data_IF_593490181629
#
_entry.id   IF_593490181629
#
_cell.length_a   1.000
_cell.length_b   1.000
_cell.length_c   1.000
_cell.angle_alpha   90.00
_cell.angle_beta   90.00
_cell.angle_gamma   90.00
#
_symmetry.space_group_name_H-M   'P 1'
#
loop_
_entity.id
_entity.type
_entity.pdbx_description
1 polymer ?
#
# COMPACT_ATOMS: atom_id res chain seq x y z
N UNK A 1 -48.21 -77.37 -1.36
CA UNK A 1 -48.31 -76.11 -0.78
C UNK A 1 -47.17 -75.52 -1.61
N UNK A 2 -47.55 -74.65 -2.09
CA UNK A 2 -46.76 -73.25 -2.64
C UNK A 2 -45.71 -71.99 -1.58
N UNK A 3 -44.61 -72.05 -1.90
CA UNK A 3 -44.13 -71.27 -1.33
C UNK A 3 -43.45 -70.27 -2.51
N UNK A 4 -44.00 -69.18 -3.09
CA UNK A 4 -43.87 -68.23 -3.49
C UNK A 4 -42.07 -67.26 -2.80
N UNK A 5 -41.44 -67.78 -3.50
CA UNK A 5 -39.85 -66.79 -3.08
C UNK A 5 -40.25 -65.11 -3.22
N UNK A 6 -39.90 -64.11 -3.07
CA UNK A 6 -40.06 -62.81 -3.07
C UNK A 6 -39.02 -62.22 -3.77
N UNK A 7 -39.36 -61.58 -5.08
CA UNK A 7 -39.09 -61.19 -5.83
C UNK A 7 -38.65 -59.83 -5.79
N UNK A 8 -38.27 -59.60 -4.64
CA UNK A 8 -37.91 -58.24 -4.00
C UNK A 8 -36.84 -57.61 -3.60
N UNK A 9 -35.40 -58.48 -3.71
CA UNK A 9 -34.12 -58.48 -3.83
C UNK A 9 -33.84 -57.89 -5.05
N UNK A 10 -34.13 -58.26 -6.21
CA UNK A 10 -33.43 -58.08 -7.42
C UNK A 10 -33.07 -56.84 -7.92
N UNK A 11 -34.26 -56.10 -7.72
CA UNK A 11 -34.74 -54.83 -8.02
C UNK A 11 -34.19 -54.23 -7.30
N UNK A 12 -33.41 -53.77 -6.25
CA UNK A 12 -32.75 -52.80 -5.12
C UNK A 12 -31.53 -52.94 -5.63
N UNK A 13 -30.64 -53.61 -6.39
CA UNK A 13 -29.37 -53.53 -6.88
C UNK A 13 -28.76 -53.00 -8.30
N UNK A 14 -29.67 -52.56 -9.13
CA UNK A 14 -29.76 -52.30 -10.07
C UNK A 14 -29.64 -50.75 -10.41
N UNK A 15 -30.13 -49.96 -9.26
CA UNK A 15 -30.03 -48.65 -9.49
C UNK A 15 -28.81 -48.07 -8.55
N UNK A 16 -27.49 -48.84 -8.99
CA UNK A 16 -26.16 -47.83 -8.11
C UNK A 16 -25.70 -47.75 -9.49
N UNK A 17 -25.54 -47.67 -10.66
CA UNK A 17 -25.11 -47.26 -12.01
C UNK A 17 -25.90 -46.23 -12.89
N UNK A 18 -25.71 -45.13 -12.21
CA UNK A 18 -24.51 -44.08 -13.05
C UNK A 18 -24.38 -42.78 -12.29
N UNK A 19 -23.97 -42.31 -11.12
CA UNK A 19 -23.53 -41.41 -11.37
C UNK A 19 -22.28 -40.72 -11.89
N UNK A 20 -22.67 -40.36 -12.92
CA UNK A 20 -21.65 -39.56 -13.44
C UNK A 20 -21.40 -38.58 -13.10
N UNK A 21 -19.89 -38.17 -12.89
CA UNK A 21 -20.03 -36.96 -12.00
C UNK A 21 -20.71 -35.64 -12.79
N UNK A 22 -21.51 -35.01 -11.95
CA UNK A 22 -22.01 -33.83 -12.91
C UNK A 22 -21.01 -32.83 -13.07
N UNK A 23 -20.64 -32.93 -14.23
CA UNK A 23 -19.21 -32.15 -14.75
C UNK A 23 -20.06 -30.37 -15.13
N UNK A 24 -19.05 -29.99 -13.50
CA UNK A 24 -19.52 -28.26 -13.84
C UNK A 24 -19.52 -27.73 -15.41
N UNK A 25 -20.74 -27.46 -15.76
CA UNK A 25 -20.58 -26.22 -16.64
C UNK A 25 -19.72 -25.40 -16.56
N UNK A 26 -19.22 -25.52 -17.58
CA UNK A 26 -17.91 -24.62 -17.87
C UNK A 26 -18.34 -23.19 -18.45
N UNK A 27 -18.97 -22.23 -18.24
CA UNK A 27 -19.21 -20.91 -18.95
C UNK A 27 -18.24 -20.42 -19.51
N UNK A 28 -18.32 -20.51 -20.61
CA UNK A 28 -17.12 -19.60 -21.55
C UNK A 28 -16.68 -17.90 -21.86
N UNK A 29 -16.20 -17.66 -20.93
CA UNK A 29 -15.48 -16.07 -20.23
C UNK A 29 -15.96 -15.68 -21.50
N UNK A 30 -16.12 -15.56 -23.10
CA UNK A 30 -16.43 -15.03 -23.85
C UNK A 30 -17.90 -14.33 -23.94
N UNK A 31 -18.88 -15.48 -23.29
CA UNK A 31 -20.18 -14.66 -22.60
C UNK A 31 -20.05 -13.26 -21.91
N UNK A 32 -19.01 -12.99 -21.41
CA UNK A 32 -18.87 -11.81 -20.37
C UNK A 32 -17.92 -10.68 -21.43
N UNK A 33 -17.81 -10.95 -22.18
CA UNK A 33 -16.82 -9.50 -22.81
C UNK A 33 -17.09 -8.62 -22.78
N UNK A 34 -18.79 -8.63 -22.81
CA UNK A 34 -19.31 -7.07 -23.26
C UNK A 34 -20.05 -6.22 -21.66
N UNK A 35 -20.08 -7.15 -20.88
CA UNK A 35 -19.86 -6.52 -19.70
C UNK A 35 -19.10 -5.68 -19.13
N UNK A 36 -19.64 -4.31 -18.52
CA UNK A 36 -18.73 -3.32 -18.02
C UNK A 36 -19.10 -3.37 -16.91
N UNK A 37 -17.75 -2.96 -16.08
CA UNK A 37 -18.20 -2.51 -14.54
C UNK A 37 -18.60 -1.28 -14.44
N UNK A 38 -19.63 -0.95 -13.62
CA UNK A 38 -20.26 -0.17 -13.18
C UNK A 38 -20.09 0.53 -11.53
N UNK A 39 -19.72 1.69 -11.05
CA UNK A 39 -19.95 2.03 -9.71
C UNK A 39 -21.50 2.03 -9.67
N UNK A 40 -21.61 1.77 -8.16
CA UNK A 40 -23.13 0.82 -8.31
C UNK A 40 -23.35 2.47 -6.36
N UNK A 41 -22.34 2.84 -6.30
CA UNK A 41 -22.44 4.00 -5.14
C UNK A 41 -22.18 3.18 -3.62
N UNK A 42 -22.16 4.17 -2.97
CA UNK A 42 -21.94 5.46 -2.50
C UNK A 42 -20.68 5.85 -3.54
N UNK A 43 -20.99 7.36 -4.31
CA UNK A 43 -19.65 7.74 -5.44
C UNK A 43 -18.42 8.70 -4.59
N UNK A 44 -18.87 9.10 -3.27
CA UNK A 44 -17.80 9.42 -2.52
C UNK A 44 -18.36 8.61 -1.25
N UNK A 45 -16.94 8.16 -0.82
CA UNK A 45 -16.84 8.06 0.74
C UNK A 45 -15.59 7.11 0.86
N UNK A 46 -15.41 6.24 2.06
CA UNK A 46 -14.14 5.62 2.46
C UNK A 46 -13.28 6.33 3.08
N UNK A 47 -11.83 6.26 3.42
CA UNK A 47 -10.93 7.03 4.13
C UNK A 47 -9.56 7.26 2.68
N UNK A 48 -9.39 7.65 3.19
CA UNK A 48 -8.09 8.70 2.01
C UNK A 48 -7.11 8.64 3.90
N UNK A 49 -5.61 8.16 3.40
CA UNK A 49 -4.76 8.17 4.03
C UNK A 49 -3.38 8.87 3.44
N UNK A 50 -3.50 9.58 2.55
CA UNK A 50 -2.71 10.64 1.49
C UNK A 50 -3.39 11.63 0.57
N UNK A 51 -2.21 12.83 0.52
CA UNK A 51 -2.71 13.68 -0.05
C UNK A 51 -1.21 14.19 -0.73
N UNK A 52 -1.60 14.60 -1.82
CA UNK A 52 -0.32 15.96 -2.21
C UNK A 52 -1.38 16.41 -3.46
N UNK A 53 -0.27 17.71 -3.71
CA UNK A 53 -0.63 18.80 -4.25
C UNK A 53 0.62 19.42 -5.93
N UNK A 54 -0.12 19.50 -6.91
CA UNK A 54 0.76 20.40 -7.62
C UNK A 54 1.36 21.88 -7.77
N UNK A 55 2.48 22.02 -7.36
CA UNK A 55 3.08 23.51 -7.10
C UNK A 55 2.14 24.88 -7.91
N UNK A 56 2.56 24.28 -9.19
CA UNK A 56 1.87 25.03 -9.97
C UNK A 56 0.30 24.84 -10.49
N UNK A 57 -0.17 24.19 -9.95
CA UNK A 57 -2.03 23.85 -10.25
C UNK A 57 -2.46 23.52 -8.95
N UNK A 58 -3.30 24.34 -8.92
CA UNK A 58 -4.02 24.45 -7.41
C UNK A 58 -5.39 23.79 -7.63
N UNK A 59 -5.87 23.41 -8.81
CA UNK A 59 -6.72 23.00 -8.91
C UNK A 59 -6.88 21.43 -9.35
N UNK A 60 -5.48 20.90 -9.15
CA UNK A 60 -4.95 19.45 -9.60
C UNK A 60 -4.51 19.02 -8.04
N UNK A 61 -5.14 17.96 -7.38
CA UNK A 61 -4.43 16.97 -6.42
C UNK A 61 -4.83 15.30 -6.33
N UNK A 62 -3.93 14.96 -5.91
CA UNK A 62 -3.85 13.35 -5.59
C UNK A 62 -4.30 13.20 -4.58
N UNK A 63 -5.55 12.36 -3.96
CA UNK A 63 -4.97 11.36 -2.99
C UNK A 63 -5.42 9.57 -2.76
N UNK A 64 -4.52 8.92 -1.65
CA UNK A 64 -4.50 7.58 -1.51
C UNK A 64 -5.56 7.01 -1.12
N UNK A 65 -6.03 6.44 -1.00
CA UNK A 65 -7.22 5.57 -0.28
C UNK A 65 -6.90 4.33 0.03
N UNK A 66 -7.61 4.34 1.49
CA UNK A 66 -7.28 2.85 1.86
C UNK A 66 -8.30 1.98 1.02
N UNK A 67 -7.57 0.80 0.03
CA UNK A 67 -8.41 -0.42 -0.65
C UNK A 67 -8.77 0.41 -2.04
N UNK A 68 -8.78 1.78 -2.57
CA UNK A 68 -9.45 2.02 -3.79
C UNK A 68 -8.34 2.72 -4.50
N UNK A 69 -6.51 2.68 -3.53
CA UNK A 69 -5.48 3.05 -4.76
C UNK A 69 -5.80 4.55 -5.14
N UNK A 70 -5.06 5.17 -5.95
CA UNK A 70 -4.65 6.22 -6.34
C UNK A 70 -5.62 7.20 -7.15
N UNK A 71 -6.18 8.67 -6.67
CA UNK A 71 -7.33 9.33 -6.83
C UNK A 71 -6.60 10.80 -7.59
N UNK A 72 -7.04 10.88 -8.71
CA UNK A 72 -6.39 12.33 -9.31
C UNK A 72 -8.08 13.53 -9.21
N UNK A 73 -8.12 14.48 -8.68
CA UNK A 73 -8.97 15.42 -9.18
C UNK A 73 -8.02 16.94 -10.25
N UNK A 74 -8.92 17.11 -11.06
CA UNK A 74 -8.68 18.80 -11.40
C UNK A 74 -9.58 20.06 -11.57
N UNK A 75 -10.35 20.07 -10.71
CA UNK A 75 -11.03 20.67 -9.87
C UNK A 75 -11.64 20.94 -8.70
N UNK A 76 -10.91 20.94 -8.04
CA UNK A 76 -10.57 20.84 -6.93
C UNK A 76 -11.76 20.27 -5.78
N UNK A 77 -11.46 18.81 -6.18
CA UNK A 77 -12.02 18.37 -5.69
C UNK A 77 -13.70 17.79 -6.20
N UNK A 78 -14.37 18.33 -7.01
CA UNK A 78 -15.58 18.35 -7.25
C UNK A 78 -15.87 16.71 -7.79
N UNK A 79 -14.66 16.46 -8.86
CA UNK A 79 -14.86 15.21 -9.32
C UNK A 79 -13.04 14.33 -9.44
N UNK A 80 -13.28 13.15 -9.47
CA UNK A 80 -12.64 12.12 -9.19
C UNK A 80 -11.95 10.85 -9.92
N UNK A 81 -11.00 10.61 -10.54
CA UNK A 81 -10.48 9.73 -11.24
C UNK A 81 -9.47 8.90 -10.49
N UNK A 82 -9.70 7.41 -10.93
CA UNK A 82 -8.76 6.77 -10.64
C UNK A 82 -7.38 6.53 -11.61
N UNK A 83 -6.28 6.45 -11.22
CA UNK A 83 -4.92 6.98 -12.46
C UNK A 83 -4.04 5.54 -11.95
N UNK A 84 -4.68 4.81 -10.61
CA UNK A 84 -3.97 3.49 -10.36
C UNK A 84 -4.45 2.22 -11.09
N UNK A 85 -5.90 1.83 -11.54
CA UNK A 85 -6.00 0.90 -12.04
C UNK A 85 -5.42 0.78 -13.26
N UNK A 86 -5.42 -0.70 -13.58
CA UNK A 86 -4.75 -1.69 -14.40
C UNK A 86 -3.03 -1.40 -13.70
N UNK A 87 -2.56 -0.98 -13.02
CA UNK A 87 -1.29 -1.69 -12.62
C UNK A 87 -1.08 -1.99 -11.42
N UNK A 88 -1.77 -1.39 -10.23
CA UNK A 88 -1.74 -1.50 -8.84
C UNK A 88 -3.01 -1.11 -8.21
N UNK A 89 -2.96 -1.74 -6.81
CA UNK A 89 -4.48 -1.43 -6.04
C UNK A 89 -4.01 -0.82 -4.70
N UNK A 90 -4.97 -1.56 -3.77
CA UNK A 90 -5.03 -1.58 -2.21
C UNK A 90 -4.89 -0.57 -1.17
N UNK A 91 -4.52 -0.60 -0.33
CA UNK A 91 -4.15 1.02 0.40
C UNK A 91 -3.02 1.64 -0.01
N UNK A 92 -2.95 2.80 0.14
CA UNK A 92 -1.80 4.02 -0.19
C UNK A 92 -1.81 4.52 0.67
N UNK A 93 -0.73 4.64 1.42
CA UNK A 93 -0.51 5.09 2.38
C UNK A 93 0.71 6.19 2.41
N UNK A 94 1.32 6.66 0.89
CA UNK A 94 2.12 7.91 0.71
C UNK A 94 1.98 7.87 -0.44
N UNK A 95 1.74 9.47 -0.87
CA UNK A 95 1.56 8.99 -2.28
C UNK A 95 2.31 11.25 -2.36
N UNK A 96 3.32 11.19 -3.29
CA UNK A 96 3.96 12.47 -3.49
C UNK A 96 4.72 12.90 -5.11
N UNK A 97 4.37 14.06 -5.22
CA UNK A 97 4.48 14.61 -6.60
C UNK A 97 5.67 14.83 -6.23
N UNK A 98 7.18 15.59 -7.34
CA UNK A 98 8.25 15.83 -7.12
C UNK A 98 8.52 17.04 -7.31
N UNK A 99 8.59 18.00 -6.74
CA UNK A 99 8.71 19.52 -6.39
C UNK A 99 9.82 20.14 -7.84
N UNK A 100 11.11 19.38 -8.18
CA UNK A 100 11.67 19.43 -9.14
C UNK A 100 11.11 19.13 -10.35
N UNK A 101 10.27 18.11 -10.65
CA UNK A 101 9.91 17.62 -11.98
C UNK A 101 7.97 17.23 -11.72
N UNK A 102 7.12 17.53 -11.73
CA UNK A 102 5.30 17.50 -11.63
C UNK A 102 4.93 15.95 -12.27
N UNK A 103 5.71 15.87 -13.26
CA UNK A 103 5.16 14.21 -14.10
C UNK A 103 6.16 12.92 -13.10
N UNK A 104 6.72 13.62 -11.97
CA UNK A 104 7.10 12.06 -11.36
C UNK A 104 6.57 12.00 -10.31
N UNK A 105 5.64 10.86 -9.66
CA UNK A 105 5.24 10.69 -9.05
C UNK A 105 5.60 9.63 -8.62
N UNK A 106 5.71 9.49 -6.92
CA UNK A 106 5.76 8.06 -6.08
C UNK A 106 5.04 7.64 -5.51
N UNK A 107 4.94 6.68 -5.12
CA UNK A 107 3.25 6.16 -4.34
C UNK A 107 3.95 4.46 -3.65
N UNK A 108 3.35 5.09 -2.38
CA UNK A 108 4.09 3.97 -1.05
C UNK A 108 2.59 3.05 -0.81
N UNK A 109 2.53 1.92 -0.81
CA UNK A 109 1.17 1.05 -0.15
C UNK A 109 1.55 0.86 1.02
N UNK A 110 0.16 0.75 1.45
CA UNK A 110 -0.19 -0.02 3.01
C UNK A 110 -0.91 1.43 3.81
N UNK A 111 -1.13 1.39 4.93
CA UNK A 111 -1.59 2.56 5.35
C UNK A 111 -1.00 2.36 7.05
N UNK A 112 0.00 3.49 7.34
CA UNK A 112 0.50 3.20 8.89
C UNK A 112 -0.79 3.78 9.77
N UNK A 113 -2.09 4.24 9.45
CA UNK A 113 -3.32 3.76 10.28
C UNK A 113 -3.56 2.58 10.73
N UNK A 114 -3.23 1.53 10.99
CA UNK A 114 -2.86 0.44 11.24
C UNK A 114 -4.56 0.17 12.18
N UNK A 115 -5.44 -0.51 11.41
CA UNK A 115 -6.54 -1.32 11.39
C UNK A 115 -6.86 -2.35 11.93
N UNK A 116 -7.95 -3.06 12.76
CA UNK A 116 -7.83 -4.62 12.57
C UNK A 116 -8.51 -5.23 11.33
N UNK A 117 -8.40 -4.35 10.00
CA UNK A 117 -8.89 -4.29 8.96
C UNK A 117 -7.59 -4.20 7.68
N UNK A 118 -6.41 -3.52 8.49
CA UNK A 118 -5.83 -2.93 7.40
C UNK A 118 -5.35 -3.91 6.23
N UNK A 119 -5.00 -3.91 5.04
CA UNK A 119 -4.27 -4.58 4.48
C UNK A 119 -3.00 -4.04 4.20
N UNK A 120 -2.03 -5.32 4.32
CA UNK A 120 -0.35 -5.39 3.88
C UNK A 120 -0.03 -4.47 2.64
N UNK A 121 0.58 -3.58 2.09
CA UNK A 121 1.13 -2.87 1.51
C UNK A 121 2.43 -3.68 0.54
N UNK A 122 2.59 -3.56 -0.56
CA UNK A 122 3.26 -4.56 -1.27
C UNK A 122 4.27 -3.35 -1.98
N UNK A 123 4.75 -2.25 -1.14
CA UNK A 123 6.09 -1.39 -1.86
C UNK A 123 5.94 -0.50 -2.41
N UNK A 124 6.32 0.29 -3.29
CA UNK A 124 6.88 1.08 -4.13
C UNK A 124 6.39 1.22 -5.36
N UNK A 125 5.93 2.00 -5.85
CA UNK A 125 5.61 2.53 -7.51
C UNK A 125 6.32 4.06 -7.73
N UNK A 126 6.33 4.15 -9.41
CA UNK A 126 6.81 5.38 -9.76
C UNK A 126 6.25 5.79 -11.08
N UNK A 127 5.41 6.80 -11.05
CA UNK A 127 5.42 7.32 -12.25
C UNK A 127 6.52 8.20 -12.86
N UNK A 128 6.29 8.42 -14.33
CA UNK A 128 7.34 9.78 -14.91
C UNK A 128 6.67 10.30 -15.73
N UNK A 129 5.15 10.03 -16.04
CA UNK A 129 4.33 10.61 -17.02
C UNK A 129 2.81 11.31 -16.59
N UNK A 130 2.98 11.52 -15.22
CA UNK A 130 1.74 12.27 -14.26
C UNK A 130 0.98 11.38 -14.35
N UNK A 131 1.15 10.14 -13.87
CA UNK A 131 0.43 9.12 -13.33
C UNK A 131 -0.58 8.29 -14.92
N UNK A 132 0.19 8.24 -15.76
CA UNK A 132 -0.51 7.53 -16.91
C UNK A 132 -0.07 6.14 -17.31
N UNK A 133 1.19 6.20 -17.01
CA UNK A 133 1.92 4.51 -16.16
C UNK A 133 2.88 4.91 -15.03
N UNK A 134 2.30 3.44 -14.56
CA UNK A 134 3.47 3.13 -13.24
C UNK A 134 4.22 2.06 -13.07
N UNK A 135 5.45 1.98 -12.52
CA UNK A 135 6.54 1.45 -12.67
C UNK A 135 6.43 0.66 -11.16
N UNK A 136 6.95 -0.33 -10.82
CA UNK A 136 7.00 -1.03 -9.35
C UNK A 136 8.46 -0.29 -9.38
N UNK A 137 8.83 -0.06 -8.17
CA UNK A 137 10.07 0.20 -7.94
C UNK A 137 10.39 -0.37 -6.61
N UNK A 138 10.26 -1.35 -6.11
CA UNK A 138 10.91 -2.01 -4.95
C UNK A 138 10.02 -1.76 -3.36
N UNK A 139 11.06 -2.42 -2.47
CA UNK A 139 10.29 -2.35 -1.25
C UNK A 139 9.19 -3.36 -0.79
N UNK A 140 9.14 -4.35 -1.63
CA UNK A 140 8.01 -5.60 -1.64
C UNK A 140 7.59 -5.84 -0.43
N UNK A 141 8.46 -6.14 0.73
CA UNK A 141 8.03 -6.84 2.16
C UNK A 141 8.41 -5.49 2.89
N UNK A 142 8.39 -4.00 2.94
CA UNK A 142 8.31 -3.16 3.87
C UNK A 142 7.31 -2.84 4.24
N UNK A 143 5.95 -3.14 3.84
CA UNK A 143 4.24 -3.29 4.62
C UNK A 143 3.76 -2.09 4.23
N UNK A 144 3.51 -1.44 5.22
CA UNK A 144 3.22 -0.21 5.58
C UNK A 144 4.23 1.28 5.65
N UNK A 145 3.76 1.65 4.44
CA UNK A 145 4.74 2.92 3.75
C UNK A 145 3.79 4.20 4.26
N UNK A 146 4.57 5.11 5.30
CA UNK A 146 3.35 6.14 5.67
C UNK A 146 3.49 7.20 5.12
N UNK A 147 5.43 7.43 4.88
CA UNK A 147 5.66 9.16 4.14
C UNK A 147 6.35 8.92 2.95
N UNK A 148 6.62 9.48 1.77
CA UNK A 148 7.83 9.20 0.70
C UNK A 148 8.21 11.21 0.79
N UNK A 149 9.65 11.58 1.22
CA UNK A 149 10.29 12.59 1.08
C UNK A 149 10.76 12.70 -0.45
N UNK A 150 10.44 13.55 -1.15
CA UNK A 150 11.74 13.92 -2.57
C UNK A 150 12.35 14.97 -2.37
N UNK A 151 13.67 15.21 -2.95
CA UNK A 151 14.38 16.37 -2.67
C UNK A 151 14.36 17.09 -3.35
N UNK A 152 14.06 18.33 -3.42
CA UNK A 152 13.43 19.78 -3.73
C UNK A 152 13.78 20.21 -5.53
N UNK A 153 15.08 19.80 -5.66
CA UNK A 153 15.88 20.23 -6.48
C UNK A 153 16.72 18.89 -7.35
N UNK A 154 16.14 17.79 -7.21
CA UNK A 154 16.29 16.21 -7.56
C UNK A 154 15.15 14.96 -7.42
N UNK A 155 14.59 14.82 -8.22
CA UNK A 155 13.13 14.01 -8.26
C UNK A 155 14.07 12.22 -7.79
N UNK A 156 15.35 11.90 -8.27
CA UNK A 156 15.91 10.74 -8.09
C UNK A 156 16.20 10.51 -6.61
N UNK A 157 16.75 12.05 -6.10
CA UNK A 157 16.96 11.35 -4.46
C UNK A 157 15.36 11.46 -3.54
N UNK A 158 15.37 10.35 -3.41
CA UNK A 158 13.90 10.05 -2.38
C UNK A 158 14.21 8.93 -0.82
N UNK A 159 13.20 9.55 0.04
CA UNK A 159 13.60 8.80 1.16
C UNK A 159 12.04 8.31 1.16
N UNK A 160 11.86 7.40 2.03
CA UNK A 160 10.68 6.45 2.23
C UNK A 160 10.68 6.33 3.83
N UNK A 161 9.64 6.38 4.39
CA UNK A 161 9.51 5.68 5.93
C UNK A 161 8.58 4.72 5.49
N UNK A 162 9.15 3.78 6.02
CA UNK A 162 8.56 2.27 6.13
C UNK A 162 8.35 2.29 7.96
N UNK A 163 6.56 1.67 7.83
CA UNK A 163 6.49 1.34 9.54
C UNK A 163 6.87 -0.38 9.83
N UNK A 164 6.91 -1.25 8.30
CA UNK A 164 6.53 -2.37 8.54
C UNK A 164 5.65 -3.62 8.57
N UNK A 165 5.56 -4.57 8.33
CA UNK A 165 4.46 -5.46 8.74
C UNK A 165 3.40 -5.21 9.80
N UNK A 166 2.25 -4.63 9.45
CA UNK A 166 1.08 -4.65 10.66
C UNK A 166 0.95 -5.93 11.59
N UNK A 167 1.20 -6.67 11.43
CA UNK A 167 0.73 -8.09 11.84
C UNK A 167 1.97 -9.08 12.64
N UNK A 168 3.19 -8.54 12.36
CA UNK A 168 4.44 -9.27 12.51
C UNK A 168 5.82 -8.57 12.34
N UNK A 169 7.11 -8.98 12.53
CA UNK A 169 8.35 -8.73 12.91
C UNK A 169 8.66 -9.03 10.83
N UNK A 170 9.63 -7.87 10.64
CA UNK A 170 10.12 -8.00 9.36
C UNK A 170 11.30 -6.75 9.25
N UNK A 171 12.38 -7.21 8.69
CA UNK A 171 13.28 -6.99 8.69
C UNK A 171 13.43 -5.31 7.53
N UNK A 172 12.08 -4.98 6.63
CA UNK A 172 12.11 -3.92 6.00
C UNK A 172 11.57 -2.73 6.62
N UNK A 173 11.94 -1.72 7.88
CA UNK A 173 11.47 -1.71 8.35
C UNK A 173 12.44 -0.26 8.91
N UNK A 174 11.99 0.56 8.71
CA UNK A 174 12.83 2.57 8.89
C UNK A 174 12.77 3.32 8.20
N UNK A 175 13.31 3.86 7.82
CA UNK A 175 14.26 5.02 6.48
C UNK A 175 14.95 4.21 5.46
N UNK A 176 14.50 4.46 4.48
CA UNK A 176 15.07 4.37 2.63
C UNK A 176 15.51 5.37 2.22
N UNK A 177 16.61 5.33 1.80
CA UNK A 177 16.68 6.23 0.70
C UNK A 177 16.77 5.53 -0.91
N UNK A 178 16.87 6.51 -1.76
CA UNK A 178 17.30 5.58 -3.44
C UNK A 178 17.79 7.34 -3.72
N UNK A 179 18.71 7.30 -4.75
CA UNK A 179 19.65 7.78 -5.18
C UNK A 179 19.12 8.18 -6.86
N UNK A 180 19.01 7.06 -7.17
CA UNK A 180 18.80 6.82 -8.42
C UNK A 180 16.57 6.24 -8.77
N UNK A 181 16.26 7.46 -7.78
CA UNK A 181 14.99 7.40 -8.16
C UNK A 181 13.65 5.89 -8.03
N UNK A 182 14.64 4.96 -7.36
CA UNK A 182 13.94 3.88 -7.03
C UNK A 182 14.29 2.55 -7.34
N UNK A 183 15.29 2.76 -8.10
CA UNK A 183 15.85 1.44 -8.71
C UNK A 183 16.60 0.70 -7.78
N UNK A 184 17.46 1.50 -6.99
CA UNK A 184 17.97 0.80 -5.99
C UNK A 184 17.60 1.64 -4.68
N UNK A 185 17.43 0.84 -3.79
CA UNK A 185 17.57 0.93 -1.86
C UNK A 185 18.39 1.05 -0.77
N UNK A 186 18.77 1.48 -0.21
CA UNK A 186 19.77 1.68 1.33
C UNK A 186 18.56 1.94 2.23
N UNK A 187 19.11 1.09 3.11
CA UNK A 187 18.18 1.36 4.38
C UNK A 187 18.99 1.98 5.22
N UNK A 188 18.97 3.21 6.04
CA UNK A 188 19.51 4.47 6.29
C UNK A 188 19.58 4.67 7.44
N UNK A 189 18.11 4.26 8.08
CA UNK A 189 17.51 4.27 9.50
C UNK A 189 17.32 3.13 9.90
N UNK A 190 17.54 2.02 10.47
CA UNK A 190 16.97 0.82 11.28
C UNK A 190 17.33 0.76 12.86
N UNK A 191 16.04 -0.03 13.24
CA UNK A 191 16.33 0.04 14.83
C UNK A 191 16.11 -1.46 15.26
N UNK A 192 15.13 -2.08 14.75
CA UNK A 192 14.89 -3.42 15.09
C UNK A 192 13.93 -4.34 13.97
N UNK A 193 13.50 -5.20 14.05
CA UNK A 193 12.45 -6.08 13.66
C UNK A 193 10.87 -5.85 13.68
N UNK A 194 10.77 -4.87 15.08
CA UNK A 194 9.22 -4.47 15.12
C UNK A 194 9.24 -3.51 14.90
N UNK A 195 10.06 -1.91 15.40
CA UNK A 195 10.14 -0.98 15.15
C UNK A 195 10.53 -0.27 14.01
N UNK A 196 9.33 0.59 13.34
CA UNK A 196 9.65 1.18 12.01
C UNK A 196 9.34 2.20 12.03
N UNK A 197 9.21 3.22 10.61
CA UNK A 197 9.31 4.84 10.88
C UNK A 197 7.48 5.00 10.38
N UNK A 198 6.72 5.91 11.36
CA UNK A 198 5.63 6.29 10.67
C UNK A 198 5.65 7.22 9.51
N UNK A 199 6.49 8.54 10.11
CA UNK A 199 6.74 9.51 9.23
C UNK A 199 8.15 9.81 8.57
N UNK A 200 8.73 10.98 8.36
CA UNK A 200 9.57 11.34 7.56
C UNK A 200 9.61 13.03 7.41
N UNK A 201 10.14 14.25 7.58
CA UNK A 201 10.06 15.33 6.66
C UNK A 201 11.85 15.62 6.77
N UNK A 202 11.80 16.46 5.30
CA UNK A 202 13.01 17.14 5.16
C UNK A 202 12.57 18.48 5.04
N UNK A 203 13.80 19.23 5.89
CA UNK A 203 13.94 20.78 5.14
C UNK A 203 14.08 21.15 4.23
N UNK A 204 12.84 21.75 3.32
CA UNK A 204 13.08 21.99 1.94
C UNK A 204 14.05 23.23 1.81
N UNK A 205 14.62 23.94 2.67
CA UNK A 205 15.50 24.64 2.42
C UNK A 205 17.39 24.11 2.56
N UNK A 206 17.08 23.73 3.57
CA UNK A 206 18.05 22.75 3.87
C UNK A 206 17.96 20.99 3.79
N UNK A 207 18.00 20.02 2.81
CA UNK A 207 17.42 18.77 2.46
C UNK A 207 18.45 17.90 3.14
N UNK A 208 19.73 18.18 3.73
CA UNK A 208 20.57 17.29 4.67
C UNK A 208 19.52 17.10 5.91
N UNK A 209 19.02 17.86 6.45
CA UNK A 209 18.26 17.86 7.57
C UNK A 209 17.06 16.98 7.82
N UNK A 210 16.79 16.17 8.26
CA UNK A 210 16.24 15.78 8.34
C UNK A 210 15.40 14.97 9.65
N UNK A 211 13.90 14.28 9.96
CA UNK A 211 13.72 14.04 11.09
C UNK A 211 12.39 12.28 10.66
N UNK A 212 12.67 11.78 11.42
CA UNK A 212 12.01 10.55 11.33
C UNK A 212 11.15 10.08 12.77
N UNK A 213 9.91 9.54 12.49
CA UNK A 213 9.11 9.48 13.81
C UNK A 213 9.38 7.60 13.74
N UNK A 214 9.68 7.33 14.48
CA UNK A 214 9.89 6.03 14.69
C UNK A 214 8.75 5.04 15.76
N UNK A 215 8.20 4.47 14.93
CA UNK A 215 6.90 4.01 15.90
C UNK A 215 7.25 2.52 15.94
N UNK A 216 7.32 1.71 16.90
CA UNK A 216 6.63 -0.52 17.17
C UNK A 216 4.93 -0.03 16.86
N UNK A 217 4.36 -0.22 15.79
CA UNK A 217 2.77 -0.72 15.76
C UNK A 217 2.76 -2.09 15.38
N UNK A 218 2.36 -2.89 16.30
CA UNK A 218 1.94 -3.84 15.65
C UNK A 218 0.64 -4.02 16.47
N UNK A 219 -0.38 -5.33 15.23
CA UNK A 219 -1.31 -5.50 15.27
C UNK A 219 -1.56 -6.89 16.07
N UNK A 220 -2.57 -7.35 17.31
CA UNK A 220 -2.74 -8.96 17.77
C UNK A 220 -4.51 -8.75 17.10
N UNK A 221 -4.68 -10.18 17.12
CA UNK A 221 -6.16 -9.81 17.07
C UNK A 221 -7.01 -9.69 18.47
N UNK A 222 -5.92 -8.96 19.82
CA UNK A 222 -7.03 -9.24 20.93
C UNK A 222 -6.32 -7.34 21.07
N UNK A 223 -5.12 -7.08 20.72
CA UNK A 223 -4.70 -5.78 21.08
C UNK A 223 -4.41 -4.98 20.47
N UNK A 224 -3.37 -3.74 20.29
CA UNK A 224 -2.60 -3.13 19.49
C UNK A 224 -1.41 -2.68 20.66
N UNK A 225 -0.25 -3.19 19.94
CA UNK A 225 1.34 -2.71 20.67
C UNK A 225 1.50 -1.65 20.18
N UNK A 226 1.15 -0.54 20.82
CA UNK A 226 2.20 0.97 20.41
C UNK A 226 3.17 1.38 21.59
N UNK A 227 4.01 1.73 20.74
CA UNK A 227 5.59 2.14 21.17
C UNK A 227 6.63 1.08 21.63
N UNK A 228 7.55 1.83 21.65
CA UNK A 228 8.54 0.76 21.90
C UNK A 228 9.84 2.21 22.76
N UNK A 229 10.88 1.25 23.97
CA UNK A 229 11.91 1.89 24.19
C UNK A 229 12.41 2.65 23.18
N UNK A 230 13.06 2.06 21.72
CA UNK A 230 13.62 1.96 20.63
C UNK A 230 12.88 3.27 19.91
N UNK A 231 12.00 3.39 20.10
CA UNK A 231 11.14 4.32 19.03
C UNK A 231 11.27 5.92 19.71
N UNK A 232 10.57 6.85 18.94
CA UNK A 232 10.56 8.23 19.38
C UNK A 232 11.01 9.04 18.00
N UNK A 233 11.37 10.25 18.04
CA UNK A 233 12.12 10.75 16.65
C UNK A 233 13.73 11.12 16.88
N UNK A 234 14.29 10.82 15.74
CA UNK A 234 15.15 11.01 15.33
C UNK A 234 15.75 12.31 13.87
N UNK A 235 17.15 12.49 14.23
CA UNK A 235 17.19 13.59 13.11
C UNK A 235 18.67 13.21 12.67
N UNK A 236 18.94 13.31 11.44
CA UNK A 236 20.14 13.95 10.64
C UNK A 236 20.20 15.42 10.19
N UNK A 237 20.88 15.35 10.13
CA UNK A 237 22.08 17.01 9.48
C UNK A 237 22.81 16.60 8.64
N UNK A 238 23.00 15.38 8.00
CA UNK A 238 23.78 15.00 7.15
C UNK A 238 23.17 14.29 5.78
N UNK A 239 21.91 14.29 5.40
CA UNK A 239 21.23 14.08 4.37
C UNK A 239 20.77 12.40 4.09
N UNK A 240 20.71 12.27 6.05
CA UNK A 240 20.21 10.46 6.31
C UNK A 240 21.85 9.76 6.41
N UNK A 241 22.73 9.97 6.25
CA UNK A 241 24.00 9.26 6.41
C UNK A 241 24.04 9.00 8.01
N UNK A 242 24.15 9.82 9.05
CA UNK A 242 23.90 9.47 10.10
C UNK A 242 22.56 10.45 11.47
N UNK A 243 21.95 9.90 12.01
CA UNK A 243 20.68 9.58 12.55
C UNK A 243 20.73 9.70 14.25
N UNK A 244 20.83 10.60 14.70
CA UNK A 244 20.23 10.91 16.05
C UNK A 244 19.41 11.00 16.84
N UNK A 245 19.03 10.08 17.61
CA UNK A 245 17.52 10.29 18.65
C UNK A 245 17.82 11.89 19.31
N UNK A 246 16.67 12.09 19.28
CA UNK A 246 16.13 13.22 20.16
C UNK A 246 15.40 12.55 21.26
N UNK A 247 16.37 13.27 22.64
CA UNK A 247 15.77 12.91 24.03
C UNK A 247 14.69 13.85 24.40
N UNK A 248 13.87 13.86 25.26
CA UNK A 248 12.78 14.60 25.63
C UNK A 248 12.09 16.00 24.78
N UNK A 249 11.76 15.86 23.61
CA UNK A 249 11.19 16.84 23.25
C UNK A 249 11.24 17.31 22.25
N UNK A 250 10.85 18.08 21.49
CA UNK A 250 11.36 18.56 20.32
C UNK A 250 11.61 20.08 20.85
N UNK A 251 12.89 20.73 20.89
CA UNK A 251 12.95 21.48 21.74
C UNK A 251 14.26 22.52 20.48
#
# INVERSE_FOLDING_TARGET
MHRFLPIGILLSLITLASLEPLGSQTIDSLAFKDLQFRMAGPFRGGRSSAVTGFPADLDRWLMGTTGGGVWETTDNGISWHNISDGFFGGSIGAVRVADSDPNVIYVGQGSVDIRGNTSTGRGMWKSMDAGRTWAFIGLPEAGQIGRIEVHPANHNLVYVAALGHPFGKNPERGIFRSEDGGETWEHVLALNDSTGASDLTMDMVNPRILYAGMWRGERKPWTLISGAEEGGVYKSSDGGETWRKLGGGIA
#
